data_IF_312232018966
#
_entry.id   IF_312232018966
#
_cell.length_a   1.000
_cell.length_b   1.000
_cell.length_c   1.000
_cell.angle_alpha   90.00
_cell.angle_beta   90.00
_cell.angle_gamma   90.00
#
_symmetry.space_group_name_H-M   'P 1'
#
loop_
_entity.id
_entity.type
_entity.pdbx_description
1 polymer ?
#
# COMPACT_ATOMS: atom_id res chain seq x y z
N UNK A 1 10.59 -16.76 -30.47
CA UNK A 1 9.75 -15.15 -29.87
C UNK A 1 10.40 -13.99 -29.42
N UNK A 2 11.05 -13.19 -30.27
CA UNK A 2 11.79 -12.51 -28.77
C UNK A 2 10.68 -11.20 -28.83
N UNK A 3 9.97 -11.25 -27.24
CA UNK A 3 9.63 -10.24 -26.63
C UNK A 3 10.71 -9.03 -26.68
N UNK A 4 10.12 -8.03 -27.05
CA UNK A 4 10.56 -6.76 -27.12
C UNK A 4 10.28 -6.10 -25.95
N UNK A 5 10.91 -5.99 -24.43
CA UNK A 5 10.70 -5.17 -24.07
C UNK A 5 9.17 -3.78 -24.14
N UNK A 6 8.61 -4.10 -23.74
CA UNK A 6 7.31 -3.27 -23.36
C UNK A 6 8.46 -1.73 -23.00
N UNK A 7 7.19 -0.44 -23.86
CA UNK A 7 8.05 0.35 -23.48
C UNK A 7 7.49 0.61 -22.21
N UNK A 8 8.44 2.17 -21.88
CA UNK A 8 8.12 2.38 -19.56
C UNK A 8 6.72 2.14 -19.71
N UNK A 9 5.96 3.04 -20.48
CA UNK A 9 4.66 3.79 -20.52
C UNK A 9 3.77 2.27 -20.15
N UNK A 10 3.93 1.06 -21.26
CA UNK A 10 3.07 0.17 -21.56
C UNK A 10 3.59 -0.97 -20.37
N UNK A 11 4.65 -0.98 -19.43
CA UNK A 11 4.99 -1.38 -18.52
C UNK A 11 4.26 -1.09 -16.78
N UNK A 12 3.95 0.56 -17.08
CA UNK A 12 3.19 1.27 -16.06
C UNK A 12 2.21 0.87 -16.43
N UNK A 13 1.45 1.26 -17.34
CA UNK A 13 -0.02 0.68 -17.39
C UNK A 13 -0.28 -0.81 -16.91
N UNK A 14 0.56 -1.22 -17.61
CA UNK A 14 0.49 -3.49 -16.85
C UNK A 14 0.17 -3.28 -15.20
N UNK A 15 1.19 -2.57 -14.83
CA UNK A 15 1.43 -2.63 -13.40
C UNK A 15 0.66 -2.12 -12.70
N UNK A 16 -0.41 -1.18 -13.35
CA UNK A 16 -1.68 -0.47 -12.58
C UNK A 16 -2.70 -1.48 -13.14
N UNK A 17 -2.75 -1.76 -14.61
CA UNK A 17 -3.89 -3.08 -14.34
C UNK A 17 -4.27 -4.41 -13.33
N UNK A 18 -2.90 -4.62 -13.28
CA UNK A 18 -2.68 -5.67 -12.31
C UNK A 18 -2.78 -5.40 -10.88
N UNK A 19 -2.42 -4.22 -10.45
CA UNK A 19 -2.93 -3.79 -9.21
C UNK A 19 -4.22 -3.70 -8.98
N UNK A 20 -5.06 -3.38 -10.25
CA UNK A 20 -6.52 -2.82 -10.31
C UNK A 20 -7.13 -4.37 -9.99
N UNK A 21 -6.79 -5.19 -10.77
CA UNK A 21 -6.63 -6.66 -10.82
C UNK A 21 -7.29 -7.27 -9.36
N UNK A 22 -5.67 -7.00 -8.42
CA UNK A 22 -5.45 -7.78 -7.06
C UNK A 22 -6.45 -7.05 -6.31
N UNK A 23 -6.39 -6.08 -6.16
CA UNK A 23 -7.57 -5.13 -5.31
C UNK A 23 -9.18 -6.12 -5.80
N UNK A 24 -9.29 -5.96 -7.28
CA UNK A 24 -10.64 -6.45 -7.20
C UNK A 24 -10.85 -7.97 -6.74
N UNK A 25 -9.54 -9.08 -6.84
CA UNK A 25 -9.78 -10.45 -6.44
C UNK A 25 -9.57 -10.49 -4.67
N UNK A 26 -9.00 -9.55 -4.22
CA UNK A 26 -8.88 -9.71 -2.65
C UNK A 26 -9.82 -9.58 -2.26
N UNK A 27 -10.28 -10.57 -1.61
CA UNK A 27 -10.97 -11.59 -0.09
C UNK A 27 -11.71 -10.08 0.38
N UNK A 28 -12.80 -9.80 0.86
CA UNK A 28 -13.43 -9.31 1.99
C UNK A 28 -12.52 -9.58 3.34
N UNK A 29 -12.54 -8.39 4.17
CA UNK A 29 -11.99 -8.57 5.67
C UNK A 29 -12.26 -9.25 6.33
N UNK A 30 -13.87 -9.47 6.67
CA UNK A 30 -14.72 -10.49 7.06
C UNK A 30 -14.53 -11.91 7.05
N UNK A 31 -14.17 -11.80 5.51
CA UNK A 31 -13.59 -13.77 5.04
C UNK A 31 -12.12 -13.77 5.33
N UNK A 32 -11.27 -13.09 5.33
CA UNK A 32 -9.64 -13.15 5.62
C UNK A 32 -9.55 -13.24 7.32
N UNK A 33 -10.06 -12.37 7.64
CA UNK A 33 -10.12 -12.06 9.29
C UNK A 33 -11.38 -12.02 10.00
N UNK A 34 -12.08 -13.01 10.46
CA UNK A 34 -13.41 -13.00 10.95
C UNK A 34 -13.42 -12.08 12.15
N UNK A 35 -12.60 -12.31 12.75
CA UNK A 35 -12.42 -11.11 14.19
C UNK A 35 -12.52 -10.23 13.97
N UNK A 36 -11.92 -9.32 12.98
CA UNK A 36 -11.97 -8.10 13.60
C UNK A 36 -13.26 -7.32 12.64
N UNK A 37 -13.30 -6.27 13.66
CA UNK A 37 -14.80 -5.54 13.59
C UNK A 37 -14.26 -4.16 12.98
N UNK A 38 -12.88 -3.72 12.99
CA UNK A 38 -12.50 -2.31 12.49
C UNK A 38 -10.94 -3.03 12.14
N UNK A 39 -10.75 -1.91 11.25
CA UNK A 39 -8.76 -1.74 10.81
C UNK A 39 -8.85 -0.38 10.75
N UNK A 40 -7.88 0.74 11.38
CA UNK A 40 -7.52 1.73 10.55
C UNK A 40 -5.61 1.65 10.40
N UNK A 41 -5.58 2.23 9.64
CA UNK A 41 -4.32 2.22 9.09
C UNK A 41 -4.31 3.59 8.62
N UNK A 42 -3.33 4.61 9.38
CA UNK A 42 -3.27 6.23 9.61
C UNK A 42 -1.74 5.74 8.64
N UNK A 43 -1.64 6.91 7.74
CA UNK A 43 0.08 6.79 6.99
C UNK A 43 0.32 8.23 6.91
N UNK A 44 1.89 8.25 7.37
CA UNK A 44 2.31 9.79 7.47
C UNK A 44 3.38 9.43 6.20
N UNK A 45 3.49 10.74 5.43
CA UNK A 45 5.12 10.50 4.83
C UNK A 45 6.00 11.49 4.86
N UNK A 46 7.16 10.93 5.01
CA UNK A 46 8.17 11.68 5.40
C UNK A 46 9.39 11.50 4.28
N UNK A 47 10.07 12.66 3.98
CA UNK A 47 11.45 11.94 3.27
C UNK A 47 11.90 13.98 2.12
N UNK A 48 12.60 13.37 1.14
CA UNK A 48 13.66 15.00 0.79
C UNK A 48 13.02 15.39 -0.37
N UNK A 49 11.74 15.10 -0.86
CA UNK A 49 10.61 15.54 -1.81
C UNK A 49 10.36 17.12 -1.92
N UNK A 50 10.23 17.57 -2.75
CA UNK A 50 10.39 19.20 -2.75
C UNK A 50 8.63 19.30 -2.06
N UNK A 51 7.85 18.48 -1.81
CA UNK A 51 6.51 18.70 -1.33
C UNK A 51 6.58 17.43 -0.33
N UNK A 52 5.89 17.56 1.30
CA UNK A 52 5.58 16.02 1.96
C UNK A 52 4.22 16.22 1.59
N UNK A 53 3.67 14.47 1.03
CA UNK A 53 2.42 14.60 0.70
C UNK A 53 1.42 14.67 2.34
N UNK A 54 0.35 15.27 1.94
CA UNK A 54 -0.26 14.88 3.15
C UNK A 54 -0.62 13.57 3.88
N UNK A 55 -1.06 13.72 5.07
CA UNK A 55 -1.39 11.74 5.72
C UNK A 55 -2.76 11.54 5.55
N UNK A 56 -2.66 9.90 5.04
CA UNK A 56 -3.97 9.17 5.18
C UNK A 56 -4.06 8.43 6.26
N UNK A 57 -5.85 8.68 5.86
CA UNK A 57 -6.26 7.59 6.65
C UNK A 57 -7.40 6.81 6.73
N UNK A 58 -6.95 5.54 6.09
CA UNK A 58 -8.06 4.29 5.88
C UNK A 58 -8.72 3.75 7.05
N UNK A 59 -10.08 3.86 6.87
CA UNK A 59 -10.95 3.10 7.94
C UNK A 59 -11.60 1.75 6.96
N UNK A 60 -11.06 0.58 7.37
CA UNK A 60 -11.94 -0.68 6.74
C UNK A 60 -12.45 -1.16 7.79
N UNK A 61 -13.56 -1.44 7.73
CA UNK A 61 -14.89 -2.28 7.89
C UNK A 61 -14.85 -3.64 7.31
N UNK A 62 -15.69 -4.66 8.25
CA UNK A 62 -15.79 -6.14 7.78
C UNK A 62 -16.18 -6.23 5.98
N UNK A 63 -16.76 -5.50 5.50
CA UNK A 63 -16.95 -6.04 4.02
C UNK A 63 -16.28 -5.21 2.96
N UNK A 64 -15.24 -4.39 3.48
CA UNK A 64 -14.24 -3.73 2.90
C UNK A 64 -12.74 -5.14 2.24
N UNK A 65 -12.37 -4.99 1.02
CA UNK A 65 -11.58 -5.95 0.36
C UNK A 65 -10.50 -5.55 0.98
N UNK A 66 -9.66 -6.81 1.51
CA UNK A 66 -8.06 -6.86 2.42
C UNK A 66 -7.32 -6.78 1.41
N UNK A 67 -6.84 -5.45 0.98
CA UNK A 67 -6.11 -4.95 -0.02
C UNK A 67 -5.42 -3.69 0.71
N UNK A 68 -4.12 -4.11 1.05
CA UNK A 68 -3.13 -3.14 1.64
C UNK A 68 -2.54 -2.79 0.99
N UNK A 69 -2.74 -2.19 -0.29
CA UNK A 69 -1.41 -2.19 -0.96
C UNK A 69 -1.77 -0.19 -1.25
N UNK A 70 -1.07 1.16 -1.06
CA UNK A 70 -0.94 1.88 -1.45
C UNK A 70 -0.24 2.37 -2.22
N UNK A 71 -1.39 3.54 -3.69
CA UNK A 71 0.12 3.94 -4.78
C UNK A 71 0.97 4.79 -3.65
N UNK A 72 1.95 4.94 -4.30
CA UNK A 72 3.05 6.53 -3.84
C UNK A 72 2.60 7.85 -4.92
N UNK A 73 2.03 8.79 -3.46
CA UNK A 73 1.32 10.09 -3.79
C UNK A 73 1.75 10.85 -4.78
N UNK A 74 3.53 10.66 -5.28
CA UNK A 74 4.10 11.36 -6.01
C UNK A 74 3.61 10.95 -7.49
N UNK A 75 2.73 12.02 -8.07
CA UNK A 75 2.13 11.64 -9.40
C UNK A 75 2.92 11.37 -10.63
N UNK A 76 4.47 11.80 -9.87
CA UNK A 76 5.67 11.15 -11.34
C UNK A 76 6.64 9.82 -10.52
N UNK A 77 6.11 9.50 -9.94
CA UNK A 77 6.47 7.86 -9.03
C UNK A 77 5.99 6.88 -10.02
N UNK A 78 6.05 6.00 -10.01
CA UNK A 78 5.31 4.83 -10.14
C UNK A 78 5.37 3.60 -8.87
N UNK A 79 5.72 4.04 -8.25
CA UNK A 79 6.32 2.98 -6.95
C UNK A 79 4.99 2.68 -6.02
N UNK A 80 4.87 1.77 -5.40
CA UNK A 80 3.53 1.78 -4.49
C UNK A 80 4.16 1.07 -2.83
N UNK A 81 3.53 1.31 -2.15
CA UNK A 81 3.71 0.58 -0.68
C UNK A 81 2.70 -0.42 -0.36
N UNK A 82 3.25 -1.77 0.23
CA UNK A 82 2.73 -3.01 0.55
C UNK A 82 2.89 -3.64 1.61
N UNK A 83 1.56 -2.82 2.50
CA UNK A 83 1.87 -3.29 3.74
C UNK A 83 0.89 -4.67 4.26
N UNK A 84 0.68 -5.32 2.91
CA UNK A 84 0.14 -6.20 3.01
C UNK A 84 0.64 -8.13 3.67
N UNK A 85 2.11 -8.11 3.62
CA UNK A 85 2.48 -9.13 4.56
C UNK A 85 2.37 -8.25 6.18
N UNK A 86 2.77 -7.47 6.32
CA UNK A 86 2.80 -6.26 7.77
C UNK A 86 1.24 -6.72 8.39
N UNK A 87 0.37 -6.08 7.76
CA UNK A 87 -1.13 -6.16 8.46
C UNK A 87 -1.73 -7.63 8.65
N UNK A 88 -1.46 -8.45 7.75
CA UNK A 88 -1.89 -10.00 7.55
C UNK A 88 -1.06 -10.83 9.00
N UNK A 89 0.23 -10.14 9.21
CA UNK A 89 0.73 -10.62 10.55
C UNK A 89 0.21 -10.04 11.87
N UNK A 90 -0.20 -9.10 11.98
CA UNK A 90 -0.48 -8.25 12.57
C UNK A 90 -2.03 -8.83 13.02
N UNK A 91 -2.97 -9.06 12.07
CA UNK A 91 -4.35 -9.80 12.62
C UNK A 91 -4.07 -11.02 12.57
N UNK A 92 -3.26 -12.00 11.91
CA UNK A 92 -3.41 -13.19 12.68
C UNK A 92 -2.87 -13.26 14.06
N UNK A 93 -1.65 -12.80 14.34
CA UNK A 93 -1.51 -12.88 16.05
C UNK A 93 -2.47 -11.86 16.62
N UNK A 94 -3.59 -11.45 16.09
CA UNK A 94 -4.79 -10.57 16.98
C UNK A 94 -3.91 -9.40 17.76
N UNK A 95 -2.87 -9.05 16.98
CA UNK A 95 -2.31 -7.84 17.57
C UNK A 95 -3.35 -6.55 17.09
N UNK A 96 -3.35 -5.87 18.34
CA UNK A 96 -4.69 -4.47 18.28
C UNK A 96 -3.54 -3.12 17.87
N UNK A 97 -2.38 -3.06 18.12
CA UNK A 97 -1.72 -2.23 17.37
C UNK A 97 -0.35 -2.35 16.88
N UNK A 98 -0.08 -1.77 16.23
CA UNK A 98 1.69 -1.95 15.41
C UNK A 98 1.88 -0.94 14.65
N UNK A 99 3.16 -0.44 14.72
CA UNK A 99 4.08 0.45 13.60
C UNK A 99 5.17 0.11 12.73
N UNK A 100 5.03 1.12 12.27
CA UNK A 100 6.53 0.84 11.34
C UNK A 100 6.88 1.28 9.99
N UNK A 101 7.92 1.46 9.18
CA UNK A 101 8.47 2.33 8.44
C UNK A 101 8.71 1.80 6.72
N UNK A 102 8.18 1.72 5.68
CA UNK A 102 8.67 1.46 4.42
C UNK A 102 8.48 2.50 3.59
N UNK A 103 9.76 2.01 2.86
CA UNK A 103 10.37 3.27 1.52
C UNK A 103 9.39 2.74 0.37
N UNK A 104 9.54 3.82 -0.24
CA UNK A 104 9.14 3.39 -1.71
C UNK A 104 10.42 2.65 -2.63
N UNK A 105 9.20 2.18 -3.21
CA UNK A 105 10.78 1.40 -4.04
C UNK A 105 10.87 2.15 -5.56
N UNK A 106 9.94 2.75 -5.80
CA UNK A 106 9.41 3.25 -7.03
C UNK A 106 10.64 4.30 -7.84
N UNK A 107 10.14 4.79 -9.32
CA UNK A 107 11.36 5.50 -10.00
C UNK A 107 10.99 7.14 -10.09
N UNK A 108 10.97 8.02 -9.93
CA UNK A 108 10.72 9.02 -10.34
C UNK A 108 10.72 9.66 -12.01
N UNK A 109 9.74 9.68 -12.63
CA UNK A 109 10.01 9.81 -13.90
C UNK A 109 10.35 11.83 -14.28
N UNK A 110 10.22 12.67 -13.61
CA UNK A 110 10.79 13.88 -13.79
C UNK A 110 12.46 13.92 -14.27
N UNK A 111 12.96 12.95 -13.91
CA UNK A 111 14.81 13.10 -13.50
C UNK A 111 15.52 11.90 -14.56
N UNK A 112 14.78 11.95 -15.68
CA UNK A 112 15.00 10.98 -17.53
C UNK A 112 16.94 11.12 -17.45
N UNK A 113 17.49 12.17 -16.59
CA UNK A 113 18.93 11.63 -16.84
C UNK A 113 19.68 10.51 -15.61
N UNK A 114 18.54 10.59 -13.95
CA UNK A 114 19.00 10.25 -13.34
C UNK A 114 18.71 8.94 -12.53
N UNK A 115 17.45 8.43 -13.11
CA UNK A 115 16.68 7.37 -12.62
C UNK A 115 16.61 7.55 -10.85
N UNK A 116 16.24 8.54 -10.59
CA UNK A 116 16.45 8.87 -9.51
C UNK A 116 15.46 8.40 -8.20
N UNK A 117 15.33 7.21 -7.37
CA UNK A 117 14.86 6.75 -6.37
C UNK A 117 13.81 7.43 -5.84
N UNK A 118 12.62 7.14 -5.51
CA UNK A 118 11.67 8.26 -4.83
C UNK A 118 12.21 8.36 -3.31
N UNK A 119 12.31 7.27 -2.36
CA UNK A 119 13.05 7.46 -1.49
C UNK A 119 12.11 8.22 -0.36
N UNK A 120 10.73 7.86 -0.75
CA UNK A 120 9.66 8.30 0.30
C UNK A 120 9.37 7.52 1.45
N UNK A 121 9.53 7.72 2.51
CA UNK A 121 9.26 6.97 3.58
C UNK A 121 7.95 6.89 3.86
N UNK A 122 7.33 6.43 4.39
CA UNK A 122 6.00 5.51 5.00
C UNK A 122 5.98 5.53 6.11
N UNK A 123 5.88 6.24 7.37
CA UNK A 123 5.05 6.14 8.22
C UNK A 123 4.17 5.67 8.54
N UNK A 124 3.57 4.00 8.62
CA UNK A 124 2.43 3.84 8.85
C UNK A 124 2.25 3.34 10.61
N UNK A 125 0.91 3.51 10.79
CA UNK A 125 0.31 2.83 12.19
C UNK A 125 -0.90 2.40 11.76
N UNK A 126 -1.19 0.76 12.32
CA UNK A 126 -2.28 0.07 12.13
C UNK A 126 -2.97 -0.16 13.41
N UNK A 127 -3.79 -0.09 13.73
CA UNK A 127 -5.10 -0.17 14.77
C UNK A 127 -6.15 -1.47 14.51
N UNK A 128 -6.24 -2.30 15.19
CA UNK A 128 -7.11 -3.51 14.67
C UNK A 128 -8.17 -3.58 15.73
N UNK A 129 -9.31 -3.46 15.84
CA UNK A 129 -10.03 -3.63 16.48
C UNK A 129 -10.92 -4.83 16.28
N UNK A 130 -11.00 -5.71 17.69
CA UNK A 130 -11.40 -7.16 17.61
C UNK A 130 -12.85 -7.32 17.61
N UNK A 131 -13.93 -8.09 17.57
CA UNK A 131 -15.34 -8.22 17.96
C UNK A 131 -14.66 -9.07 19.16
N UNK A 132 -15.57 -8.24 20.32
CA UNK A 132 -15.23 -8.89 21.89
C UNK A 132 -16.39 -10.61 21.48
N UNK A 133 -15.73 -11.62 21.96
CA UNK A 133 -16.21 -12.81 22.11
C UNK A 133 -17.23 -12.26 23.57
N UNK A 134 -18.37 -12.57 23.22
CA UNK A 134 -19.60 -12.63 24.14
C UNK A 134 -19.86 -13.95 24.85
#
# INVERSE_FOLDING_TARGET
MRLSPLSPEAARLERRERWSRDRAAAQALRTAFPKVAQLRLDLTFSGAGSTTPVSQSHVLHPPAQAFFGFPCPYADCDGHFDLSAVVTAALRSSVRHIQGTQECAGVRARDRAGKQLCNLQLNYVITADYRREA
#
